data_IF_902919461470
#
_entry.id   IF_902919461470
#
_cell.length_a   1.000
_cell.length_b   1.000
_cell.length_c   1.000
_cell.angle_alpha   90.00
_cell.angle_beta   90.00
_cell.angle_gamma   90.00
#
_symmetry.space_group_name_H-M   'P 1'
#
loop_
_entity.id
_entity.type
_entity.pdbx_description
1 polymer ?
#
# COMPACT_ATOMS: atom_id res chain seq x y z
N UNK A 1 12.53 10.40 7.32
CA UNK A 1 12.93 11.61 6.42
C UNK A 1 11.89 12.28 5.41
N UNK A 2 11.58 12.63 4.70
CA UNK A 2 10.40 12.85 3.88
C UNK A 2 10.74 13.42 2.31
N UNK A 3 10.47 12.42 1.72
CA UNK A 3 10.97 12.72 0.25
C UNK A 3 9.76 13.00 -1.07
N UNK A 4 9.97 13.98 -1.71
CA UNK A 4 9.10 14.81 -2.31
C UNK A 4 9.86 13.97 -4.00
N UNK A 5 8.76 13.29 -4.55
CA UNK A 5 9.01 12.45 -5.86
C UNK A 5 7.88 12.94 -6.99
N UNK A 6 8.17 13.60 -7.84
CA UNK A 6 7.80 14.34 -8.92
C UNK A 6 7.84 12.80 -10.03
N UNK A 7 6.76 12.63 -10.43
CA UNK A 7 7.07 11.53 -11.47
C UNK A 7 6.36 11.80 -12.90
N UNK A 8 6.66 12.06 -14.32
CA UNK A 8 6.53 12.81 -15.48
C UNK A 8 6.43 10.92 -16.07
N UNK A 9 4.92 10.62 -16.57
CA UNK A 9 4.49 9.51 -17.06
C UNK A 9 3.79 9.48 -18.74
N UNK A 10 4.70 9.17 -19.67
CA UNK A 10 3.67 9.01 -21.20
C UNK A 10 3.53 7.66 -21.39
N UNK A 11 2.06 7.33 -22.01
CA UNK A 11 1.71 6.03 -21.13
C UNK A 11 1.94 5.13 -20.25
N UNK A 12 2.58 4.57 -20.22
CA UNK A 12 3.47 3.09 -19.21
C UNK A 12 4.89 3.78 -18.84
N UNK A 13 5.16 4.53 -19.53
CA UNK A 13 7.19 4.60 -19.22
C UNK A 13 7.04 6.13 -18.74
N UNK A 14 7.58 5.69 -17.37
CA UNK A 14 8.23 6.88 -16.55
C UNK A 14 9.30 7.55 -17.50
N UNK A 15 9.44 8.32 -18.07
CA UNK A 15 10.24 9.29 -18.95
C UNK A 15 11.03 10.18 -18.18
N UNK A 16 10.51 10.87 -16.82
CA UNK A 16 11.23 12.21 -16.11
C UNK A 16 10.98 11.85 -14.85
N UNK A 17 11.47 11.87 -13.71
CA UNK A 17 11.34 12.37 -12.62
C UNK A 17 12.19 13.27 -12.00
N UNK A 18 11.88 14.40 -11.09
CA UNK A 18 12.24 14.93 -10.11
C UNK A 18 12.79 14.55 -8.99
N UNK A 19 13.65 14.32 -8.03
CA UNK A 19 13.74 13.62 -6.99
C UNK A 19 14.64 14.70 -6.09
N UNK A 20 13.70 15.34 -4.84
CA UNK A 20 14.06 15.90 -3.58
C UNK A 20 15.40 15.68 -2.72
N UNK A 21 15.55 14.22 -2.98
CA UNK A 21 17.32 14.31 -2.55
C UNK A 21 18.17 14.40 -3.42
N UNK A 22 18.40 14.76 -4.62
CA UNK A 22 18.98 15.02 -5.60
C UNK A 22 18.90 16.22 -5.92
N UNK A 23 17.84 17.31 -5.56
CA UNK A 23 17.43 18.41 -5.84
C UNK A 23 16.92 19.10 -7.37
N UNK A 24 17.04 18.33 -8.20
CA UNK A 24 16.84 18.25 -9.52
C UNK A 24 16.38 17.17 -10.44
N UNK A 25 15.30 17.12 -11.85
CA UNK A 25 15.10 16.99 -12.50
C UNK A 25 15.58 15.32 -13.07
N UNK A 26 15.34 14.28 -13.48
CA UNK A 26 16.39 13.26 -14.15
C UNK A 26 15.26 12.31 -14.63
N UNK A 27 16.08 12.24 -15.87
CA UNK A 27 15.46 12.19 -17.08
C UNK A 27 15.85 10.38 -17.38
N UNK A 28 14.77 9.72 -17.40
CA UNK A 28 14.97 8.39 -17.38
C UNK A 28 15.32 7.26 -18.77
N UNK A 29 14.95 8.37 -19.93
CA UNK A 29 14.38 7.76 -21.24
C UNK A 29 15.20 9.35 -21.50
N UNK A 30 15.37 8.74 -23.36
CA UNK A 30 16.26 9.90 -24.18
C UNK A 30 15.14 10.47 -24.29
N UNK A 31 13.67 10.66 -23.94
CA UNK A 31 12.24 11.44 -24.08
C UNK A 31 12.46 12.25 -23.26
N UNK A 32 12.89 11.91 -22.61
CA UNK A 32 12.69 13.19 -21.20
C UNK A 32 14.07 13.99 -21.11
N UNK A 33 15.21 14.05 -21.93
CA UNK A 33 16.17 14.57 -21.66
C UNK A 33 15.92 16.11 -21.86
N UNK A 34 15.82 16.32 -22.86
CA UNK A 34 15.03 17.83 -23.43
C UNK A 34 14.75 18.45 -22.30
N UNK A 35 13.82 17.93 -21.48
CA UNK A 35 12.94 18.73 -20.64
C UNK A 35 13.88 18.57 -18.92
N UNK A 36 14.54 17.55 -18.74
CA UNK A 36 15.32 17.69 -17.88
C UNK A 36 16.11 18.58 -17.95
N UNK A 37 17.19 18.99 -19.14
CA UNK A 37 18.38 19.72 -19.36
C UNK A 37 17.33 20.95 -19.25
N UNK A 38 16.16 21.38 -19.71
CA UNK A 38 15.42 22.92 -19.78
C UNK A 38 15.08 23.12 -18.25
N UNK A 39 14.44 22.57 -17.65
CA UNK A 39 14.19 22.53 -16.30
C UNK A 39 15.27 22.48 -15.18
N UNK A 40 16.08 21.58 -15.47
CA UNK A 40 17.78 21.60 -14.58
C UNK A 40 18.05 23.33 -14.85
N UNK A 41 17.92 23.72 -15.88
CA UNK A 41 18.68 25.14 -16.24
C UNK A 41 18.29 26.39 -15.60
N UNK A 42 16.67 26.21 -15.59
CA UNK A 42 16.11 27.12 -14.84
C UNK A 42 15.76 27.00 -13.11
N UNK A 43 16.61 27.94 -12.50
CA UNK A 43 16.42 28.12 -11.38
C UNK A 43 15.38 28.77 -10.43
N UNK A 44 14.28 29.16 -10.69
CA UNK A 44 13.21 29.25 -10.23
C UNK A 44 11.94 28.01 -10.01
N UNK A 45 11.87 27.29 -11.58
CA UNK A 45 11.75 26.19 -11.30
C UNK A 45 12.07 25.22 -10.26
N UNK A 46 13.49 24.82 -10.57
CA UNK A 46 14.38 24.08 -9.18
C UNK A 46 14.27 24.58 -7.65
N UNK A 47 14.15 26.18 -7.35
CA UNK A 47 13.78 26.19 -6.26
C UNK A 47 12.66 26.16 -5.98
N UNK A 48 11.21 26.13 -6.75
CA UNK A 48 9.78 25.74 -6.01
C UNK A 48 9.73 24.08 -6.01
N UNK A 49 10.46 23.23 -6.72
CA UNK A 49 10.16 21.78 -6.49
C UNK A 49 10.99 21.45 -5.09
N UNK A 50 12.34 22.24 -5.23
CA UNK A 50 12.93 21.54 -3.72
C UNK A 50 12.14 21.88 -2.83
N UNK A 51 11.02 23.69 -2.72
CA UNK A 51 10.45 23.58 -1.93
C UNK A 51 9.32 22.08 -0.89
N UNK A 52 8.94 21.30 -1.85
CA UNK A 52 7.40 20.76 -2.13
C UNK A 52 7.73 19.83 -1.07
N UNK A 53 8.97 19.70 -0.37
CA UNK A 53 8.65 18.80 0.70
C UNK A 53 8.23 19.27 1.85
N UNK A 54 8.35 20.92 2.00
CA UNK A 54 7.96 21.88 3.26
C UNK A 54 6.71 22.09 2.55
N UNK A 55 6.24 22.58 1.26
CA UNK A 55 5.02 23.49 1.24
C UNK A 55 3.76 22.28 0.95
N UNK A 56 3.86 20.97 0.30
CA UNK A 56 3.14 20.59 -0.32
C UNK A 56 3.14 18.89 0.99
N UNK A 57 4.05 18.18 1.24
CA UNK A 57 4.43 16.89 1.80
C UNK A 57 3.95 16.64 3.53
N UNK A 58 4.78 17.89 4.25
CA UNK A 58 4.96 17.86 5.42
C UNK A 58 2.83 18.60 6.14
N UNK A 59 3.07 19.33 5.47
CA UNK A 59 1.17 20.31 5.69
C UNK A 59 0.90 19.84 5.34
N UNK A 60 0.13 18.99 3.89
CA UNK A 60 -0.63 17.98 4.33
C UNK A 60 -0.62 16.71 4.73
N UNK A 61 0.16 15.86 5.16
CA UNK A 61 0.41 14.94 6.38
C UNK A 61 -0.03 15.07 7.56
N UNK A 62 0.24 16.68 8.37
CA UNK A 62 0.06 17.31 9.12
C UNK A 62 -1.72 17.37 9.28
N UNK A 63 -2.43 17.57 8.27
CA UNK A 63 -3.44 17.91 7.76
C UNK A 63 -4.48 16.43 7.82
N UNK A 64 -3.84 15.62 7.51
CA UNK A 64 -4.64 14.35 6.73
C UNK A 64 -4.01 12.98 7.51
N UNK A 65 -3.40 13.11 8.67
CA UNK A 65 -2.47 11.91 9.31
C UNK A 65 -3.11 11.31 10.23
N UNK A 66 -4.43 11.66 10.68
CA UNK A 66 -5.55 11.50 11.70
C UNK A 66 -6.66 10.48 10.88
N UNK A 67 -7.04 11.00 9.60
CA UNK A 67 -7.58 9.63 9.11
C UNK A 67 -7.32 9.01 7.72
N UNK A 68 -5.98 9.05 8.19
CA UNK A 68 -4.87 8.22 6.86
C UNK A 68 -3.89 7.27 7.93
N UNK A 69 -3.05 8.05 7.88
CA UNK A 69 -1.86 6.94 8.82
C UNK A 69 -2.33 6.55 10.59
N UNK A 70 -2.87 7.34 11.17
CA UNK A 70 -3.58 6.93 12.28
C UNK A 70 -5.25 6.27 12.14
N UNK A 71 -5.94 6.06 11.30
CA UNK A 71 -6.66 5.42 11.09
C UNK A 71 -6.82 4.14 11.11
N UNK A 72 -7.47 3.65 12.29
CA UNK A 72 -7.61 1.91 12.60
C UNK A 72 -9.12 1.71 12.30
N UNK A 73 -9.35 0.48 11.83
CA UNK A 73 -10.66 0.18 11.66
C UNK A 73 -10.37 -1.72 12.27
N UNK A 74 -11.36 -1.45 13.63
CA UNK A 74 -11.13 -3.73 13.64
C UNK A 74 -11.56 -4.29 13.26
N UNK A 75 -11.10 -5.49 12.77
CA UNK A 75 -11.36 -6.04 11.84
C UNK A 75 -12.93 -7.39 11.74
N UNK A 76 -14.02 -7.51 11.61
CA UNK A 76 -14.86 -8.56 11.81
C UNK A 76 -14.32 -10.19 11.14
N UNK A 77 -14.63 -11.03 12.05
CA UNK A 77 -14.27 -12.29 11.89
C UNK A 77 -15.41 -13.51 11.68
N UNK A 78 -15.53 -13.94 10.50
CA UNK A 78 -16.56 -15.06 10.77
C UNK A 78 -15.74 -16.38 10.04
N UNK A 79 -15.77 -17.38 11.13
CA UNK A 79 -15.38 -18.82 10.92
C UNK A 79 -16.31 -19.67 10.05
N UNK A 80 -16.15 -20.08 9.35
CA UNK A 80 -17.03 -21.16 8.46
C UNK A 80 -16.31 -22.53 7.92
N UNK A 81 -16.99 -23.36 7.89
CA UNK A 81 -16.56 -24.88 7.41
C UNK A 81 -16.55 -24.45 5.94
N UNK A 82 -15.95 -25.37 5.57
CA UNK A 82 -15.58 -25.57 3.96
C UNK A 82 -16.53 -26.45 3.52
N UNK A 83 -17.77 -26.41 2.47
CA UNK A 83 -18.49 -27.52 2.15
C UNK A 83 -19.43 -27.52 3.46
N UNK A 84 -20.16 -27.45 4.07
CA UNK A 84 -21.07 -27.05 5.12
C UNK A 84 -22.53 -27.99 4.86
N UNK A 85 -22.77 -28.19 3.81
CA UNK A 85 -24.00 -29.15 3.21
C UNK A 85 -23.62 -30.51 2.11
N UNK A 86 -22.57 -30.71 2.19
CA UNK A 86 -22.23 -31.75 1.50
C UNK A 86 -22.01 -33.44 2.92
N UNK A 87 -22.37 -34.27 2.46
CA UNK A 87 -22.29 -35.49 3.77
C UNK A 87 -20.65 -35.51 4.07
N UNK A 88 -20.33 -35.85 5.40
CA UNK A 88 -19.20 -35.86 5.91
C UNK A 88 -18.68 -37.68 5.74
N UNK A 89 -18.73 -38.04 4.82
CA UNK A 89 -17.74 -39.21 5.07
C UNK A 89 -16.84 -39.12 4.19
N UNK A 90 -15.71 -39.20 5.42
CA UNK A 90 -14.33 -39.75 4.50
C UNK A 90 -13.51 -38.10 4.46
N UNK A 91 -14.76 -36.74 4.20
CA UNK A 91 -13.62 -35.56 3.72
C UNK A 91 -12.72 -34.83 4.74
N UNK A 92 -11.41 -34.83 4.55
CA UNK A 92 -11.08 -33.37 5.64
C UNK A 92 -12.28 -32.21 5.71
N UNK A 93 -11.79 -32.16 6.93
CA UNK A 93 -12.84 -30.07 7.11
C UNK A 93 -11.88 -29.12 7.06
N UNK A 94 -12.09 -28.90 6.24
CA UNK A 94 -11.49 -27.07 5.98
C UNK A 94 -12.00 -26.14 6.86
N UNK A 95 -11.58 -25.49 7.76
CA UNK A 95 -12.20 -24.22 8.01
C UNK A 95 -11.11 -23.14 7.50
N UNK A 96 -12.18 -22.29 7.40
CA UNK A 96 -12.14 -20.28 6.66
C UNK A 96 -12.45 -19.81 8.04
N UNK A 97 -11.07 -18.65 8.06
CA UNK A 97 -11.22 -17.77 8.86
C UNK A 97 -11.45 -16.33 8.57
N UNK A 98 -12.78 -16.05 7.61
CA UNK A 98 -12.78 -14.99 6.82
C UNK A 98 -12.31 -13.63 7.83
N UNK A 99 -11.06 -12.41 7.81
CA UNK A 99 -10.96 -11.35 8.41
C UNK A 99 -11.43 -10.52 7.38
N UNK A 100 -11.89 -9.57 7.90
CA UNK A 100 -12.32 -8.16 6.98
C UNK A 100 -12.62 -7.09 7.35
N UNK A 101 -13.04 -5.87 6.55
CA UNK A 101 -13.16 -4.85 7.19
C UNK A 101 -12.15 -4.03 8.07
N UNK A 102 -10.90 -4.52 7.86
CA UNK A 102 -9.57 -3.89 8.44
C UNK A 102 -8.90 -2.86 8.37
N UNK A 103 -8.27 -1.94 8.89
CA UNK A 103 -7.41 -0.84 8.32
C UNK A 103 -6.37 -0.91 9.33
N UNK A 104 -4.91 -0.68 9.22
CA UNK A 104 -4.20 -0.63 8.48
C UNK A 104 -4.22 -2.15 7.54
N UNK A 105 -3.36 -2.44 6.46
CA UNK A 105 -3.02 -3.64 6.48
C UNK A 105 -2.62 -4.92 6.75
N UNK A 106 -1.61 -4.07 7.63
CA UNK A 106 -0.83 -5.03 8.37
C UNK A 106 -1.67 -5.81 9.59
N UNK A 107 -1.76 -7.12 9.56
CA UNK A 107 -2.35 -8.10 10.05
C UNK A 107 -1.96 -9.36 10.73
N UNK A 108 -2.03 -9.43 11.94
CA UNK A 108 -1.75 -11.08 11.82
C UNK A 108 -2.48 -12.02 12.90
N UNK A 109 -2.75 -13.13 11.69
CA UNK A 109 -3.86 -14.59 11.67
C UNK A 109 -3.60 -15.79 12.43
N UNK A 110 -3.99 -16.18 13.48
CA UNK A 110 -2.90 -17.45 14.10
C UNK A 110 -4.21 -18.57 14.57
N UNK A 111 -4.04 -20.10 13.70
CA UNK A 111 -5.08 -20.49 14.37
C UNK A 111 -4.36 -21.56 15.63
N UNK A 112 -5.35 -21.95 16.91
CA UNK A 112 -4.97 -22.81 17.83
C UNK A 112 -5.85 -23.62 17.66
N UNK A 113 -5.73 -25.14 17.82
CA UNK A 113 -6.13 -26.21 18.45
C UNK A 113 -5.93 -26.37 19.88
N UNK A 114 -6.62 -26.41 20.50
CA UNK A 114 -6.31 -27.25 22.06
C UNK A 114 -5.78 -26.09 22.59
N UNK A 115 -5.53 -25.44 22.46
CA UNK A 115 -4.31 -24.24 22.60
C UNK A 115 -3.22 -24.08 22.67
N UNK A 116 -2.55 -25.10 21.48
CA UNK A 116 -1.12 -25.54 20.88
C UNK A 116 -1.21 -24.60 19.28
N UNK A 117 -0.49 -23.98 18.71
CA UNK A 117 -0.79 -22.70 17.08
C UNK A 117 -0.68 -23.85 16.44
N UNK A 118 -1.18 -24.14 15.80
CA UNK A 118 -1.16 -24.68 14.08
C UNK A 118 -0.43 -23.91 13.32
N UNK A 119 0.23 -24.49 12.50
CA UNK A 119 1.35 -23.45 11.53
C UNK A 119 1.19 -24.22 10.30
N UNK A 120 1.09 -25.82 10.21
CA UNK A 120 1.80 -27.31 9.32
C UNK A 120 0.61 -27.08 8.39
N UNK A 121 -0.52 -26.55 8.47
CA UNK A 121 -2.17 -27.23 8.42
C UNK A 121 -2.56 -25.52 7.69
N UNK A 122 -2.20 -24.70 7.87
CA UNK A 122 -2.29 -23.40 7.65
C UNK A 122 -2.24 -22.96 6.68
N UNK A 123 -2.86 -21.86 5.70
CA UNK A 123 -2.45 -21.02 4.81
C UNK A 123 -3.38 -20.09 4.28
N UNK A 124 -2.69 -18.72 3.98
CA UNK A 124 -3.75 -17.86 4.51
C UNK A 124 -3.29 -16.89 2.80
N UNK A 125 -4.54 -15.94 2.73
CA UNK A 125 -4.48 -15.25 1.20
C UNK A 125 -3.06 -13.74 1.73
N UNK A 126 -2.75 -13.38 0.84
CA UNK A 126 -1.99 -11.40 1.12
C UNK A 126 -3.77 -10.44 1.87
N UNK A 127 -3.14 -9.71 2.10
CA UNK A 127 -4.77 -8.77 2.37
C UNK A 127 -4.58 -7.99 0.93
N UNK A 128 -6.28 -8.10 0.84
CA UNK A 128 -6.83 -7.79 -0.47
C UNK A 128 -7.27 -6.07 0.20
N UNK A 129 -6.79 -5.40 -0.70
CA UNK A 129 -7.69 -3.80 -0.50
C UNK A 129 -9.36 -3.92 -1.51
N UNK A 130 -10.29 -3.50 -0.54
CA UNK A 130 -11.35 -3.45 -1.30
C UNK A 130 -12.23 -2.10 -1.80
N UNK A 131 -11.23 -1.29 -1.50
CA UNK A 131 -11.68 0.15 -2.38
C UNK A 131 -12.32 0.72 -1.45
N UNK A 132 -12.48 0.51 -0.12
CA UNK A 132 -13.76 1.31 0.71
C UNK A 132 -12.50 1.94 1.66
N UNK A 133 -11.24 1.96 1.57
CA UNK A 133 -10.22 1.66 3.07
C UNK A 133 -10.13 0.70 3.83
N UNK A 134 -10.79 -0.21 3.29
CA UNK A 134 -10.69 -1.58 4.30
C UNK A 134 -9.92 -2.88 3.51
N UNK A 135 -9.42 -3.73 4.40
CA UNK A 135 -8.87 -5.07 3.68
C UNK A 135 -9.76 -6.09 3.99
N UNK A 136 -9.57 -7.11 3.77
CA UNK A 136 -9.62 -8.51 3.92
C UNK A 136 -8.27 -9.83 3.62
N UNK A 137 -8.49 -11.01 4.15
CA UNK A 137 -7.66 -11.56 4.15
C UNK A 137 -8.55 -13.42 4.66
N UNK A 138 -8.11 -14.36 4.32
CA UNK A 138 -8.98 -15.75 3.96
C UNK A 138 -7.75 -16.81 4.93
#
# INVERSE_FOLDING_TARGET
>A
DVRYLGKFIYNQEEFLYFDSKEGKFIAKTEFGKPDADYWNSNKEIIEDWNSRVQTICIPNYDIIHSFTADRRVKPSIKISLMNQDEPSQGKQHLLICNVFAFYPSEIEVKWYRNGQEETEQVQSTEPHLNGDWTFQIL
#
